data_IF_166103756687
#
_entry.id   IF_166103756687
#
_cell.length_a   1.000
_cell.length_b   1.000
_cell.length_c   1.000
_cell.angle_alpha   90.00
_cell.angle_beta   90.00
_cell.angle_gamma   90.00
#
_symmetry.space_group_name_H-M   'P 1'
#
loop_
_entity.id
_entity.type
_entity.pdbx_description
1 polymer ?
#
# COMPACT_ATOMS: atom_id res chain seq x y z
N UNK A 1 -8.05 -12.51 -7.51
CA UNK A 1 -9.14 -12.54 -6.18
C UNK A 1 -7.95 -11.93 -4.90
N UNK A 2 -7.00 -12.97 -4.67
CA UNK A 2 -6.35 -12.49 -3.59
C UNK A 2 -4.99 -11.37 -3.96
N UNK A 3 -4.69 -11.34 -5.02
CA UNK A 3 -3.70 -10.27 -5.18
C UNK A 3 -4.57 -8.63 -5.80
N UNK A 4 -5.63 -8.66 -5.84
CA UNK A 4 -6.63 -7.39 -5.78
C UNK A 4 -7.01 -7.10 -4.59
N UNK A 5 -7.16 -7.87 -3.73
CA UNK A 5 -6.75 -7.54 -2.67
C UNK A 5 -6.08 -6.93 -1.62
N UNK A 6 -5.08 -7.14 -1.58
CA UNK A 6 -3.85 -6.81 -1.21
C UNK A 6 -3.37 -5.52 -1.94
N UNK A 7 -3.28 -5.26 -3.38
CA UNK A 7 -3.38 -4.24 -4.18
C UNK A 7 -3.96 -3.33 -3.62
N UNK A 8 -5.55 -3.21 -3.47
CA UNK A 8 -6.72 -2.66 -3.07
C UNK A 8 -6.13 -2.09 -1.78
N UNK A 9 -5.60 -3.09 -0.65
CA UNK A 9 -4.75 -2.57 0.36
C UNK A 9 -3.60 -1.39 0.06
N UNK A 10 -2.95 -1.90 -0.71
CA UNK A 10 -1.39 -0.52 -1.12
C UNK A 10 -2.21 0.68 -1.63
N UNK A 11 -3.37 0.27 -2.30
CA UNK A 11 -3.48 2.23 -3.06
C UNK A 11 -4.47 2.64 -1.37
N UNK A 12 -4.56 1.99 -0.80
CA UNK A 12 -5.59 2.37 0.63
C UNK A 12 -4.11 2.85 1.77
N UNK A 13 -3.06 2.15 1.54
CA UNK A 13 -1.98 3.04 2.36
C UNK A 13 -1.32 4.03 1.44
N UNK A 14 -1.38 4.38 -0.34
CA UNK A 14 -0.25 5.60 -0.39
C UNK A 14 -1.60 6.33 -0.43
N UNK A 15 -2.48 6.31 -0.55
CA UNK A 15 -3.94 7.28 -0.55
C UNK A 15 -3.21 8.22 1.66
N UNK A 16 -2.75 7.76 2.05
CA UNK A 16 -2.44 8.53 3.29
C UNK A 16 -1.52 9.52 2.60
N UNK A 17 -0.42 9.41 2.24
CA UNK A 17 0.59 10.42 1.49
C UNK A 17 -0.16 11.76 0.99
N UNK A 18 -1.59 11.82 0.90
CA UNK A 18 -1.38 12.46 -0.34
C UNK A 18 -1.68 13.92 0.12
N UNK A 19 -1.95 15.11 0.85
CA UNK A 19 -1.48 15.59 1.85
C UNK A 19 -0.19 16.34 1.91
N UNK A 20 0.84 15.06 1.96
CA UNK A 20 2.38 15.87 2.53
C UNK A 20 3.31 14.86 1.61
N UNK A 21 2.66 14.17 0.39
CA UNK A 21 4.08 13.60 -0.28
C UNK A 21 4.62 14.68 -1.36
N UNK A 22 3.42 15.64 -2.07
CA UNK A 22 4.20 16.78 -2.99
C UNK A 22 5.14 17.53 -2.87
N UNK A 23 6.52 17.55 -3.58
CA UNK A 23 6.21 17.00 -5.27
C UNK A 23 6.22 15.55 -5.35
N UNK A 24 6.53 14.46 -4.28
CA UNK A 24 6.54 13.02 -4.76
C UNK A 24 5.30 12.34 -5.11
N UNK A 25 4.88 11.41 -5.94
CA UNK A 25 3.77 10.49 -5.53
C UNK A 25 3.51 10.21 -4.83
N UNK A 26 2.19 9.63 -4.53
CA UNK A 26 1.75 8.68 -3.32
C UNK A 26 2.05 7.28 -3.40
N UNK A 27 3.06 6.67 -2.90
CA UNK A 27 3.07 4.94 -3.12
C UNK A 27 3.00 4.37 -1.99
N UNK A 28 2.17 3.10 -2.21
CA UNK A 28 1.96 2.30 -0.93
C UNK A 28 2.36 1.16 -1.36
N UNK A 29 2.92 0.26 -0.12
CA UNK A 29 3.68 -1.15 0.40
C UNK A 29 3.10 -2.07 0.57
N UNK A 30 3.03 -3.49 0.68
CA UNK A 30 2.46 -4.17 1.08
C UNK A 30 3.50 -5.59 0.78
N UNK A 31 3.37 -6.02 1.66
CA UNK A 31 4.84 -7.35 1.41
C UNK A 31 3.85 -8.42 2.41
N UNK A 32 3.91 -9.66 1.54
CA UNK A 32 2.77 -10.67 1.77
C UNK A 32 3.82 -12.36 2.06
N UNK A 33 3.40 -13.06 2.91
CA UNK A 33 4.41 -14.35 3.42
C UNK A 33 2.96 -15.27 3.56
N UNK A 34 2.86 -16.01 3.04
CA UNK A 34 2.14 -17.40 3.45
C UNK A 34 0.49 -16.88 3.47
N UNK A 35 -0.17 -15.91 2.79
CA UNK A 35 -0.97 -15.18 2.95
C UNK A 35 -0.92 -14.71 4.05
N UNK A 36 -0.36 -13.93 4.79
CA UNK A 36 0.15 -13.42 6.23
C UNK A 36 0.88 -11.41 5.57
N UNK A 37 0.33 -10.44 5.60
CA UNK A 37 0.72 -9.59 5.59
C UNK A 37 2.19 -9.06 6.79
N UNK A 38 3.24 -8.93 6.40
CA UNK A 38 4.35 -9.08 6.82
C UNK A 38 5.28 -7.77 7.12
N UNK A 39 4.95 -7.08 6.19
CA UNK A 39 5.23 -5.54 6.34
C UNK A 39 3.83 -4.44 5.20
N UNK A 40 4.01 -3.35 5.84
CA UNK A 40 3.18 -2.23 5.25
C UNK A 40 3.72 -0.50 5.31
N UNK A 41 3.54 0.23 4.36
CA UNK A 41 4.45 1.46 4.22
C UNK A 41 3.69 2.49 3.55
N UNK A 42 3.68 3.97 3.41
CA UNK A 42 3.28 4.61 2.34
C UNK A 42 4.23 6.04 2.58
#
# INVERSE_FOLDING_TARGET
MQDEYYMARALKLAQRGRFTTHPNPNVGCVIVKDGEIVGEGY
#
